data_IF_556854158257
#
_entry.id   IF_556854158257
#
_cell.length_a   1.000
_cell.length_b   1.000
_cell.length_c   1.000
_cell.angle_alpha   90.00
_cell.angle_beta   90.00
_cell.angle_gamma   90.00
#
_symmetry.space_group_name_H-M   'P 1'
#
loop_
_entity.id
_entity.type
_entity.pdbx_description
1 polymer ?
#
# COMPACT_ATOMS: atom_id res chain seq x y z
N UNK A 1 -19.04 -18.65 -5.36
CA UNK A 1 -17.95 -18.42 -5.34
C UNK A 1 -17.26 -18.09 -4.32
N UNK A 2 -16.31 -18.54 -3.35
CA UNK A 2 -16.24 -18.70 -2.15
C UNK A 2 -15.52 -17.32 -1.78
N UNK A 3 -15.87 -16.31 -0.88
CA UNK A 3 -15.34 -15.22 0.05
C UNK A 3 -14.55 -16.02 0.92
N UNK A 4 -13.29 -16.29 0.59
CA UNK A 4 -12.26 -16.70 1.94
C UNK A 4 -12.64 -15.16 2.89
N UNK A 5 -12.82 -15.81 3.96
CA UNK A 5 -12.36 -15.82 5.30
C UNK A 5 -10.96 -14.62 4.65
N UNK A 6 -11.01 -13.27 4.35
CA UNK A 6 -9.96 -12.57 4.82
C UNK A 6 -9.89 -12.44 6.18
N UNK A 7 -8.57 -13.07 6.81
CA UNK A 7 -8.43 -13.28 8.30
C UNK A 7 -8.06 -11.30 8.39
N UNK A 8 -8.90 -11.23 9.62
CA UNK A 8 -8.89 -10.24 9.98
C UNK A 8 -7.53 -9.72 10.71
N UNK A 9 -6.38 -9.11 9.97
CA UNK A 9 -5.16 -8.78 10.15
C UNK A 9 -4.53 -8.54 11.72
N UNK A 10 -4.00 -9.55 12.37
CA UNK A 10 -3.90 -9.19 13.71
C UNK A 10 -3.43 -8.35 14.47
N UNK A 11 -2.88 -7.91 15.62
CA UNK A 11 -1.63 -6.32 15.61
C UNK A 11 -0.40 -6.91 15.48
N UNK A 12 -0.17 -8.16 15.95
CA UNK A 12 1.21 -8.23 15.65
C UNK A 12 1.45 -8.55 14.16
N UNK A 13 0.34 -9.41 13.16
CA UNK A 13 1.40 -9.33 11.89
C UNK A 13 1.54 -7.97 11.25
N UNK A 14 0.03 -7.31 11.19
CA UNK A 14 0.35 -6.13 11.14
C UNK A 14 1.60 -5.03 11.80
N UNK A 15 2.06 -5.15 12.69
CA UNK A 15 3.48 -4.85 13.46
C UNK A 15 4.49 -5.17 12.46
N UNK A 16 4.35 -6.25 12.34
CA UNK A 16 5.50 -7.13 11.84
C UNK A 16 6.17 -6.69 10.12
N UNK A 17 4.68 -6.98 9.41
CA UNK A 17 4.29 -6.07 7.99
C UNK A 17 5.20 -4.84 7.68
N UNK A 18 4.43 -3.87 8.65
CA UNK A 18 4.65 -2.13 8.85
C UNK A 18 6.33 -2.14 9.13
N UNK A 19 6.99 -3.19 9.97
CA UNK A 19 8.25 -2.91 10.09
C UNK A 19 8.97 -3.25 9.14
N UNK A 20 8.49 -4.50 8.06
CA UNK A 20 9.34 -5.18 6.90
C UNK A 20 9.21 -3.61 6.07
N UNK A 21 7.71 -2.75 6.11
CA UNK A 21 7.94 -1.82 5.03
C UNK A 21 9.04 -0.22 5.87
N UNK A 22 9.19 -0.25 7.00
CA UNK A 22 9.77 0.66 7.83
C UNK A 22 11.39 0.87 7.03
N UNK A 23 11.65 0.50 5.93
CA UNK A 23 13.31 0.69 5.35
C UNK A 23 12.91 1.51 3.66
N UNK A 24 13.44 2.41 3.27
CA UNK A 24 13.52 3.32 2.72
C UNK A 24 13.81 2.07 1.13
N UNK A 25 14.40 1.69 1.22
CA UNK A 25 15.29 0.90 0.16
C UNK A 25 13.96 -0.29 0.09
N UNK A 26 13.34 -1.01 1.11
CA UNK A 26 12.36 -1.91 1.01
C UNK A 26 11.31 -1.25 0.60
N UNK A 27 10.80 -0.55 0.97
CA UNK A 27 9.54 0.40 0.33
C UNK A 27 9.67 0.75 -0.96
N UNK A 28 10.85 1.20 -1.30
CA UNK A 28 11.59 1.44 -2.68
C UNK A 28 11.18 0.10 -3.69
N UNK A 29 11.41 -0.52 -3.60
CA UNK A 29 11.43 -2.25 -4.22
C UNK A 29 10.00 -2.42 -4.33
N UNK A 30 9.22 -2.25 -3.11
CA UNK A 30 7.93 -2.84 -3.60
C UNK A 30 6.90 -1.70 -4.62
N UNK A 31 6.97 -0.27 -4.10
CA UNK A 31 7.06 0.75 -5.27
C UNK A 31 7.21 0.05 -6.47
N UNK A 32 8.13 -0.40 -6.72
CA UNK A 32 8.68 -0.26 -8.17
C UNK A 32 7.82 -1.95 -8.66
N UNK A 33 7.82 -2.73 -8.12
CA UNK A 33 6.64 -3.90 -8.16
C UNK A 33 5.49 -3.55 -8.01
N UNK A 34 4.91 -2.57 -7.28
CA UNK A 34 3.37 -2.42 -7.38
C UNK A 34 3.74 -1.48 -8.60
N UNK A 35 4.33 -0.69 -9.52
CA UNK A 35 4.19 0.15 -10.06
C UNK A 35 4.16 -1.26 -12.00
N UNK A 36 4.82 -1.77 -11.50
CA UNK A 36 5.02 -2.76 -12.23
C UNK A 36 3.48 -3.77 -13.01
N UNK A 37 2.56 -3.51 -12.04
CA UNK A 37 1.40 -4.54 -11.74
C UNK A 37 1.27 -6.16 -11.18
N UNK A 38 0.62 -6.90 -11.79
CA UNK A 38 0.19 -7.98 -11.44
C UNK A 38 1.42 -9.48 -11.99
N UNK A 39 1.68 -9.27 -12.95
CA UNK A 39 2.60 -9.78 -13.79
C UNK A 39 4.45 -9.83 -13.11
N UNK A 40 4.47 -8.41 -12.00
CA UNK A 40 6.02 -8.61 -11.96
C UNK A 40 7.29 -8.11 -12.33
N UNK A 41 8.23 -8.55 -12.03
CA UNK A 41 9.06 -7.81 -12.45
C UNK A 41 10.31 -9.29 -12.59
N UNK A 42 11.37 -9.32 -13.64
CA UNK A 42 12.64 -10.44 -13.03
C UNK A 42 13.45 -9.58 -11.84
N UNK A 43 14.34 -10.81 -11.20
CA UNK A 43 14.96 -9.94 -9.95
C UNK A 43 15.95 -8.40 -10.84
N UNK A 44 16.64 -9.13 -11.93
CA UNK A 44 17.14 -8.36 -12.53
C UNK A 44 16.81 -6.93 -13.03
N UNK A 45 15.81 -7.02 -13.82
CA UNK A 45 14.65 -5.59 -14.24
C UNK A 45 14.33 -4.73 -12.95
N UNK A 46 14.34 -5.76 -11.60
CA UNK A 46 13.75 -5.23 -10.32
C UNK A 46 15.14 -4.46 -9.89
N UNK A 47 15.96 -5.12 -9.82
CA UNK A 47 17.15 -3.93 -9.63
C UNK A 47 17.79 -2.92 -9.94
N UNK A 48 17.21 -3.20 -11.73
CA UNK A 48 17.70 -2.06 -12.50
C UNK A 48 16.99 -0.71 -12.00
N UNK A 49 15.86 -1.02 -11.77
CA UNK A 49 14.27 0.21 -11.62
C UNK A 49 14.36 0.46 -10.17
N UNK A 50 14.97 -0.30 -9.35
CA UNK A 50 14.67 0.35 -7.75
C UNK A 50 15.92 0.44 -7.43
N UNK A 51 16.76 0.49 -8.12
CA UNK A 51 18.37 1.00 -7.62
C UNK A 51 19.11 0.48 -6.91
N UNK A 52 18.88 -0.70 -6.41
CA UNK A 52 19.11 -2.22 -5.55
C UNK A 52 19.38 -3.24 -5.75
N UNK A 53 20.77 -3.92 -5.91
CA UNK A 53 21.40 -4.80 -6.81
C UNK A 53 22.11 -5.52 -5.60
N UNK A 54 22.61 -7.04 -6.70
CA UNK A 54 23.05 -8.13 -5.44
C UNK A 54 22.50 -8.77 -4.29
N UNK A 55 23.28 -9.19 -3.51
CA UNK A 55 22.76 -9.82 -1.96
C UNK A 55 21.79 -8.45 -1.54
N UNK A 56 21.56 -7.43 -1.21
CA UNK A 56 20.95 -6.43 -0.57
C UNK A 56 19.36 -7.01 -0.95
N UNK A 57 19.28 -6.85 -2.71
CA UNK A 57 18.12 -6.92 -3.03
C UNK A 57 17.48 -8.28 -2.84
N UNK A 58 18.20 -9.36 -2.73
CA UNK A 58 17.91 -11.10 -2.15
C UNK A 58 17.68 -10.75 -0.85
N UNK A 59 18.28 -9.71 0.28
CA UNK A 59 17.84 -9.60 1.14
C UNK A 59 16.46 -9.20 1.64
N UNK A 60 16.18 -8.04 1.32
CA UNK A 60 15.18 -7.14 0.94
C UNK A 60 13.70 -7.99 0.29
N UNK A 61 14.06 -8.82 -0.85
CA UNK A 61 12.63 -9.51 -1.15
C UNK A 61 12.60 -10.88 -0.15
N UNK A 62 13.62 -11.18 0.28
CA UNK A 62 13.28 -12.54 1.47
C UNK A 62 12.53 -11.71 2.94
N UNK A 63 13.13 -10.29 3.29
CA UNK A 63 12.30 -9.60 3.85
C UNK A 63 10.84 -9.84 3.91
N UNK A 64 10.47 -9.36 2.66
CA UNK A 64 9.51 -8.60 2.22
C UNK A 64 8.42 -10.06 1.56
N UNK A 65 9.06 -11.13 1.44
CA UNK A 65 8.60 -12.27 0.99
C UNK A 65 7.82 -12.64 2.51
N UNK A 66 8.91 -13.02 3.75
CA UNK A 66 8.35 -13.31 5.11
C UNK A 66 7.48 -12.72 5.46
N UNK A 67 7.39 -11.23 5.05
CA UNK A 67 6.19 -10.49 5.62
C UNK A 67 4.86 -10.30 4.37
N UNK A 68 4.45 -11.57 3.60
CA UNK A 68 3.38 -11.89 2.63
C UNK A 68 3.36 -10.97 1.74
N UNK A 69 4.28 -9.95 1.55
CA UNK A 69 4.10 -8.82 0.44
C UNK A 69 4.39 -9.37 -0.95
N UNK A 70 4.93 -9.71 -0.83
CA UNK A 70 5.53 -10.59 -2.11
C UNK A 70 5.74 -11.41 -2.92
N UNK A 71 5.28 -12.17 -3.61
CA UNK A 71 5.33 -13.33 -4.37
C UNK A 71 6.57 -13.42 -5.23
N UNK A 72 7.34 -14.97 -4.99
CA UNK A 72 8.60 -15.33 -6.09
C UNK A 72 8.05 -16.75 -6.83
N UNK A 73 7.92 -16.49 -7.89
CA UNK A 73 7.75 -17.77 -9.09
C UNK A 73 9.22 -17.76 -10.04
N UNK A 74 9.57 -18.86 -10.19
CA UNK A 74 10.61 -19.76 -11.40
C UNK A 74 9.84 -20.04 -12.70
N UNK A 75 10.42 -18.75 -13.64
CA UNK A 75 10.07 -18.72 -15.23
C UNK A 75 11.07 -19.59 -15.89
N UNK A 76 11.15 -20.90 -16.02
CA UNK A 76 12.38 -21.56 -16.70
C UNK A 76 13.66 -21.97 -16.30
N UNK A 77 14.43 -21.93 -16.56
CA UNK A 77 15.82 -22.69 -15.71
C UNK A 77 16.00 -21.52 -14.51
N UNK A 78 16.39 -20.16 -14.56
CA UNK A 78 16.47 -19.28 -13.57
C UNK A 78 15.95 -18.20 -13.51
N UNK A 79 14.99 -17.99 -14.24
CA UNK A 79 14.02 -16.45 -13.83
C UNK A 79 13.48 -16.10 -12.86
N UNK A 80 13.83 -15.83 -11.76
CA UNK A 80 12.49 -15.28 -10.55
C UNK A 80 12.24 -13.90 -10.92
N UNK A 81 10.74 -14.21 -11.29
CA UNK A 81 9.87 -12.82 -10.55
C UNK A 81 9.30 -13.06 -9.94
N UNK A 82 9.12 -11.69 -8.83
CA UNK A 82 8.67 -11.26 -8.21
C UNK A 82 7.43 -9.89 -8.69
N UNK A 83 6.24 -10.06 -7.71
CA UNK A 83 5.46 -10.04 -8.12
C UNK A 83 4.55 -9.54 -6.77
N UNK A 84 3.70 -8.37 -6.41
CA UNK A 84 2.92 -8.15 -5.47
C UNK A 84 2.26 -8.93 -4.87
N UNK A 85 1.93 -9.38 -3.41
CA UNK A 85 0.16 -10.21 -3.09
C UNK A 85 0.01 -8.92 -2.88
N UNK A 86 -1.25 -8.21 -4.13
CA UNK A 86 -2.34 -7.13 -3.48
C UNK A 86 -2.97 -6.92 -2.67
N UNK A 87 -3.93 -8.51 -2.18
CA UNK A 87 -4.72 -8.49 -1.41
C UNK A 87 -4.18 -8.12 -0.19
N UNK A 88 -3.06 -8.39 0.29
CA UNK A 88 -1.99 -8.35 1.60
C UNK A 88 -1.99 -6.89 1.37
N UNK A 89 -1.47 -6.24 0.86
CA UNK A 89 -1.11 -5.04 0.88
C UNK A 89 -2.25 -4.29 1.19
N UNK A 90 -3.29 -4.85 0.74
CA UNK A 90 -5.04 -3.57 0.96
C UNK A 90 -5.52 -4.22 1.96
N UNK A 91 -5.05 -5.86 2.56
CA UNK A 91 -5.64 -5.91 4.41
C UNK A 91 -4.51 -4.99 5.18
N UNK A 92 -3.19 -4.69 5.13
CA UNK A 92 -2.44 -3.74 5.86
C UNK A 92 -2.62 -2.61 5.66
N UNK A 93 -3.32 -1.53 4.58
CA UNK A 93 -3.57 -0.47 4.78
C UNK A 93 -5.24 -0.24 4.78
N UNK A 94 -5.75 -1.11 5.19
CA UNK A 94 -6.90 -1.31 5.36
C UNK A 94 -6.82 -1.37 7.29
N UNK A 95 -6.22 -2.06 7.22
CA UNK A 95 -5.89 -2.46 8.83
C UNK A 95 -5.57 -1.07 9.57
N UNK A 96 -5.00 -0.13 9.20
CA UNK A 96 -5.26 1.75 10.14
C UNK A 96 -6.83 2.51 9.43
N UNK A 97 -7.01 1.90 8.18
CA UNK A 97 -7.82 3.50 7.91
C UNK A 97 -9.08 2.75 8.20
N UNK A 98 -9.46 1.51 8.56
CA UNK A 98 -10.83 1.65 8.88
C UNK A 98 -11.25 1.91 10.73
N UNK A 99 -10.04 2.37 11.10
CA UNK A 99 -9.66 2.92 12.47
C UNK A 99 -9.69 4.20 12.14
N UNK A 100 -9.82 4.77 11.11
CA UNK A 100 -9.50 6.43 11.25
C UNK A 100 -11.08 7.42 11.95
N UNK A 101 -10.81 7.57 12.86
CA UNK A 101 -12.04 8.75 13.33
C UNK A 101 -13.04 8.26 13.86
N UNK A 102 -12.97 7.05 13.68
CA UNK A 102 -13.87 6.02 14.79
C UNK A 102 -14.29 6.49 16.02
N UNK A 103 -13.45 7.06 16.85
CA UNK A 103 -13.76 8.23 18.41
C UNK A 103 -13.43 9.56 18.15
N UNK A 104 -13.59 10.01 17.13
CA UNK A 104 -13.61 11.20 16.81
C UNK A 104 -14.82 11.96 16.85
N UNK A 105 -14.77 13.05 17.77
CA UNK A 105 -15.83 13.88 17.69
C UNK A 105 -16.29 14.79 16.73
N UNK A 106 -17.82 14.06 15.87
CA UNK A 106 -18.38 14.89 14.97
C UNK A 106 -17.65 16.07 15.13
N UNK A 107 -17.34 17.08 14.23
CA UNK A 107 -17.29 18.67 14.70
C UNK A 107 -18.37 19.09 13.90
N UNK A 108 -19.63 19.35 14.76
CA UNK A 108 -20.83 19.99 14.51
C UNK A 108 -20.22 21.46 13.76
N UNK A 109 -20.24 21.35 12.38
CA UNK A 109 -19.91 22.63 11.77
C UNK A 109 -21.25 23.89 11.82
N UNK A 110 -20.97 24.43 12.93
CA UNK A 110 -21.64 26.28 13.44
C UNK A 110 -22.25 26.94 11.75
N UNK A 111 -23.41 26.71 11.70
CA UNK A 111 -24.26 27.35 10.96
C UNK A 111 -23.38 28.56 10.25
N UNK A 112 -23.00 28.30 9.11
CA UNK A 112 -22.84 29.90 8.76
C UNK A 112 -24.23 30.77 7.76
N UNK A 113 -24.22 31.01 8.51
CA UNK A 113 -25.97 31.92 8.20
C UNK A 113 -25.27 32.95 6.45
N UNK A 114 -26.28 32.71 5.98
CA UNK A 114 -26.05 33.39 4.75
C UNK A 114 -26.92 34.29 4.55
N UNK A 115 -26.71 35.13 5.28
CA UNK A 115 -27.96 36.46 4.73
C UNK A 115 -27.33 37.04 3.90
N UNK A 116 -28.15 36.74 2.41
CA UNK A 116 -28.32 37.70 1.32
C UNK A 116 -28.48 38.94 1.14
N UNK A 117 -27.43 39.46 0.77
CA UNK A 117 -27.57 40.96 0.63
C UNK A 117 -27.62 41.11 -1.18
N UNK A 118 -28.29 40.55 -1.52
CA UNK A 118 -28.86 41.19 -3.19
C UNK A 118 -29.66 41.66 -3.03
N UNK A 119 -29.78 43.19 -2.92
CA UNK A 119 -30.54 43.64 -2.97
C UNK A 119 -29.92 45.08 -4.82
N UNK A 120 -31.25 44.80 -5.51
CA UNK A 120 -30.80 44.84 -7.09
C UNK A 120 -31.34 46.39 -7.28
N UNK A 121 -30.25 46.37 -8.03
CA UNK A 121 -30.56 47.77 -9.24
C UNK A 121 -31.48 48.10 -9.49
N UNK A 122 -31.78 49.94 -9.24
CA UNK A 122 -32.58 50.52 -10.26
C UNK A 122 -32.78 51.93 -10.29
N UNK A 123 -32.46 52.43 -10.84
CA UNK A 123 -33.12 53.64 -11.63
C UNK A 123 -32.66 55.26 -11.03
N UNK A 124 -32.39 56.33 -11.97
CA UNK A 124 -32.01 57.60 -12.17
C UNK A 124 -31.14 58.13 -11.62
#
# INVERSE_FOLDING_TARGET
MKHSDTDDLDLVQAASTFAALGSEQRLGVLRTLVRAGPEGLTIGTLGERSGVTGSTLTHHMKTLAQAGLVTQKRQGRQIICAAVAYDELRALTDFLTRQCCVDAPQSTAHDHDQTNQNQAKRTL
#
